data_IF_372998404870
#
_entry.id   IF_372998404870
#
_cell.length_a   1.000
_cell.length_b   1.000
_cell.length_c   1.000
_cell.angle_alpha   90.00
_cell.angle_beta   90.00
_cell.angle_gamma   90.00
#
_symmetry.space_group_name_H-M   'P 1'
#
loop_
_entity.id
_entity.type
_entity.pdbx_description
1 polymer ?
#
# COMPACT_ATOMS: atom_id res chain seq x y z
N UNK A 1 1.59 17.66 -7.36
CA UNK A 1 0.62 16.74 -6.10
C UNK A 1 1.44 15.57 -5.77
N UNK A 2 1.54 15.33 -4.25
CA UNK A 2 2.06 14.11 -3.81
C UNK A 2 1.09 12.78 -4.61
N UNK A 3 1.58 11.53 -4.78
CA UNK A 3 0.54 10.30 -5.05
C UNK A 3 0.92 9.56 -3.88
N UNK A 4 0.07 8.83 -3.80
CA UNK A 4 0.01 8.10 -2.56
C UNK A 4 0.06 6.55 -2.92
N UNK A 5 1.29 5.61 -2.52
CA UNK A 5 1.24 4.19 -3.00
C UNK A 5 0.49 3.18 -1.75
N UNK A 6 -0.44 2.73 -1.97
CA UNK A 6 -0.61 1.96 -1.01
C UNK A 6 -0.60 0.98 -1.66
N UNK A 7 -0.41 -0.25 -0.33
CA UNK A 7 -0.39 -1.76 -0.20
C UNK A 7 -1.06 -2.33 0.63
N UNK A 8 -2.06 -3.66 -0.13
CA UNK A 8 -3.05 -4.23 1.15
C UNK A 8 -3.77 -4.94 0.40
N UNK A 9 -4.28 -5.90 1.36
CA UNK A 9 -5.55 -6.53 0.77
C UNK A 9 -6.90 -5.78 0.58
N UNK A 10 -7.44 -6.20 -0.78
CA UNK A 10 -8.67 -5.75 -0.81
C UNK A 10 -9.28 -7.06 -0.96
N UNK A 11 -11.05 -7.01 -0.64
CA UNK A 11 -11.97 -7.97 -0.66
C UNK A 11 -12.05 -8.36 -1.87
N UNK A 12 -12.60 -9.97 -2.09
CA UNK A 12 -11.89 -11.07 -1.00
C UNK A 12 -10.72 -11.27 -0.58
N UNK A 13 -10.09 -11.81 0.39
CA UNK A 13 -10.81 -12.45 1.64
C UNK A 13 -12.01 -10.96 2.64
N UNK A 14 -13.03 -11.04 2.97
CA UNK A 14 -13.58 -10.12 3.95
C UNK A 14 -13.02 -10.37 5.31
N UNK A 15 -12.35 -9.55 5.95
CA UNK A 15 -11.87 -8.97 7.12
C UNK A 15 -11.93 -7.81 7.67
N UNK A 16 -11.21 -7.49 8.81
CA UNK A 16 -11.13 -6.25 9.16
C UNK A 16 -10.19 -5.33 8.74
N UNK A 17 -9.02 -6.16 7.98
CA UNK A 17 -8.26 -5.46 7.49
C UNK A 17 -8.25 -4.78 6.29
N UNK A 18 -9.38 -5.76 4.91
CA UNK A 18 -9.90 -5.84 3.98
C UNK A 18 -11.15 -4.76 3.37
N UNK A 19 -11.96 -4.85 4.61
CA UNK A 19 -12.96 -3.95 5.27
C UNK A 19 -12.16 -2.51 4.87
N UNK A 20 -11.26 -2.21 5.95
CA UNK A 20 -10.60 -1.14 6.18
C UNK A 20 -10.11 -0.40 5.04
N UNK A 21 -9.80 -0.76 4.49
CA UNK A 21 -8.80 -0.78 2.61
C UNK A 21 -10.09 -0.66 2.18
N UNK A 22 -11.14 -1.10 1.50
CA UNK A 22 -12.03 -0.62 1.38
C UNK A 22 -13.07 0.70 1.49
N UNK A 23 -13.20 1.07 2.55
CA UNK A 23 -13.21 2.15 3.38
C UNK A 23 -12.54 3.52 2.59
N UNK A 24 -11.32 3.12 3.25
CA UNK A 24 -10.33 4.41 3.34
C UNK A 24 -10.09 4.11 1.49
N UNK A 25 -10.06 3.46 0.67
CA UNK A 25 -9.69 3.72 -0.62
C UNK A 25 -10.82 4.48 -1.64
N UNK A 26 -12.33 4.00 -0.92
CA UNK A 26 -13.50 4.70 -1.36
C UNK A 26 -13.76 5.99 -0.86
N UNK A 27 -13.15 6.42 0.61
CA UNK A 27 -12.86 7.80 0.94
C UNK A 27 -11.45 8.59 0.13
N UNK A 28 -10.68 8.13 -0.33
CA UNK A 28 -9.69 8.81 -1.63
C UNK A 28 -9.95 9.12 -2.71
N UNK A 29 -11.04 8.20 -3.24
CA UNK A 29 -11.79 8.47 -4.57
C UNK A 29 -12.75 9.48 -4.06
N UNK A 30 -13.43 9.33 -3.42
CA UNK A 30 -14.78 11.02 -3.18
C UNK A 30 -13.75 11.95 -3.00
N UNK A 31 -12.29 11.92 -2.18
CA UNK A 31 -11.97 13.06 -2.52
C UNK A 31 -10.81 13.87 -3.04
N UNK A 32 -11.00 12.74 -4.50
CA UNK A 32 -10.11 13.45 -5.83
C UNK A 32 -8.49 13.12 -5.02
N UNK A 33 -7.82 12.45 -4.21
CA UNK A 33 -6.36 12.02 -3.94
C UNK A 33 -5.73 11.75 -5.20
N UNK A 34 -4.65 11.70 -5.68
CA UNK A 34 -3.87 11.25 -6.38
C UNK A 34 -3.09 9.79 -5.61
N UNK A 35 -3.79 8.79 -5.89
CA UNK A 35 -3.31 7.34 -5.35
C UNK A 35 -3.38 6.24 -6.22
N UNK A 36 -2.20 5.34 -6.10
CA UNK A 36 -2.36 4.19 -6.82
C UNK A 36 -2.43 2.72 -5.74
N UNK A 37 -3.49 2.31 -5.94
CA UNK A 37 -3.82 0.82 -4.42
C UNK A 37 -2.89 -0.27 -5.76
N UNK A 38 -2.25 -1.27 -4.49
CA UNK A 38 -1.04 -2.28 -5.02
C UNK A 38 -2.07 -3.58 -4.35
N UNK A 39 -2.55 -4.84 -5.09
CA UNK A 39 -3.39 -5.75 -3.90
C UNK A 39 -2.67 -6.72 -3.98
N UNK A 40 -2.15 -6.84 -2.79
CA UNK A 40 -1.46 -8.06 -2.30
C UNK A 40 -1.92 -9.39 -1.96
N UNK A 41 -3.50 -9.33 -2.87
CA UNK A 41 -3.78 -11.06 -2.69
C UNK A 41 -4.49 -10.91 -4.37
N UNK A 42 -3.79 -12.33 -5.03
CA UNK A 42 -4.35 -13.07 -6.37
C UNK A 42 -5.63 -12.99 -7.26
N UNK A 43 -6.57 -12.59 -5.77
CA UNK A 43 -8.13 -12.28 -6.33
C UNK A 43 -8.71 -11.07 -7.49
N UNK A 44 -9.28 -11.40 -8.71
CA UNK A 44 -9.45 -10.49 -9.67
C UNK A 44 -10.29 -9.90 -8.99
N UNK A 45 -10.08 -8.83 -8.60
CA UNK A 45 -11.03 -7.08 -8.12
C UNK A 45 -10.83 -6.44 -9.05
N UNK A 46 -11.47 -5.01 -9.14
CA UNK A 46 -11.46 -4.07 -9.79
C UNK A 46 -9.68 -3.03 -9.70
N UNK A 47 -9.24 -3.54 -8.61
CA UNK A 47 -7.75 -3.09 -8.74
C UNK A 47 -7.05 -4.16 -9.20
N UNK A 48 -5.94 -3.54 -10.04
CA UNK A 48 -5.11 -4.24 -10.40
C UNK A 48 -4.22 -4.99 -10.28
N UNK A 49 -4.30 -6.60 -10.15
CA UNK A 49 -3.15 -7.75 -9.20
C UNK A 49 -2.24 -7.02 -9.98
N UNK A 50 -1.41 -6.26 -8.76
CA UNK A 50 -0.37 -5.73 -9.51
C UNK A 50 0.76 -6.38 -8.11
N UNK A 51 1.78 -7.52 -8.77
CA UNK A 51 2.69 -8.10 -7.97
C UNK A 51 3.58 -7.04 -7.37
N UNK A 52 4.14 -7.82 -5.93
CA UNK A 52 5.02 -6.76 -4.90
C UNK A 52 5.71 -6.38 -5.53
N UNK A 53 6.50 -6.63 -6.85
CA UNK A 53 7.62 -6.58 -7.89
C UNK A 53 7.33 -5.37 -8.34
N UNK A 54 6.38 -5.04 -8.58
CA UNK A 54 5.51 -3.66 -9.44
C UNK A 54 5.20 -2.27 -8.30
N UNK A 55 5.24 -2.71 -7.49
CA UNK A 55 5.00 -2.17 -6.39
C UNK A 55 6.35 -1.16 -6.21
N UNK A 56 7.25 -2.12 -5.93
CA UNK A 56 8.82 -2.03 -5.39
C UNK A 56 9.06 -0.94 -6.96
N UNK A 57 8.95 -1.31 -7.82
CA UNK A 57 9.35 -0.74 -9.43
C UNK A 57 8.64 0.81 -9.53
N UNK A 58 7.63 1.27 -9.35
CA UNK A 58 6.98 2.17 -8.50
C UNK A 58 7.62 3.20 -7.57
N UNK A 59 8.10 2.75 -6.97
CA UNK A 59 8.77 3.17 -5.60
C UNK A 59 10.48 4.02 -6.71
N UNK A 60 10.73 3.04 -7.42
CA UNK A 60 12.40 3.59 -8.35
C UNK A 60 11.69 5.32 -8.84
N UNK A 61 10.93 5.47 -9.50
CA UNK A 61 10.57 7.27 -9.63
C UNK A 61 10.70 8.03 -8.49
N UNK A 62 11.76 8.89 -8.53
CA UNK A 62 12.01 9.71 -7.44
C UNK A 62 10.77 10.86 -7.16
N UNK A 63 9.78 10.95 -7.20
CA UNK A 63 8.91 11.85 -6.71
C UNK A 63 8.17 11.56 -5.66
N UNK A 64 7.25 12.72 -5.23
CA UNK A 64 6.88 12.71 -4.14
C UNK A 64 6.19 11.99 -3.41
N UNK A 65 6.51 10.85 -2.97
CA UNK A 65 5.56 9.69 -3.03
C UNK A 65 5.20 9.64 -1.52
N UNK A 66 3.67 9.11 -0.99
CA UNK A 66 3.69 8.83 0.20
C UNK A 66 3.09 7.16 -0.05
N UNK A 67 4.03 6.86 1.22
CA UNK A 67 3.93 4.74 1.25
C UNK A 67 2.98 4.40 1.65
N UNK A 68 1.89 4.56 2.01
CA UNK A 68 0.84 3.96 2.83
C UNK A 68 0.55 2.34 2.99
N UNK A 69 1.26 1.56 3.96
CA UNK A 69 1.50 0.37 4.33
C UNK A 69 0.58 -0.08 5.18
N UNK A 70 -0.66 -1.82 4.50
CA UNK A 70 -1.74 -1.86 5.38
C UNK A 70 -1.96 -3.34 5.77
N UNK A 71 -0.72 -3.63 6.73
CA UNK A 71 -0.90 -5.20 7.23
C UNK A 71 0.10 -5.60 8.63
N UNK A 72 0.20 -7.21 8.42
CA UNK A 72 1.40 -7.64 9.61
C UNK A 72 2.80 -6.87 8.88
N UNK A 73 3.51 -6.71 9.66
CA UNK A 73 4.94 -6.83 9.38
C UNK A 73 5.66 -7.55 9.42
N UNK A 74 5.64 -8.41 8.33
CA UNK A 74 6.78 -9.61 8.25
C UNK A 74 8.11 -8.67 8.52
N UNK A 75 8.97 -9.70 9.06
CA UNK A 75 10.24 -9.60 9.11
C UNK A 75 11.23 -8.84 7.64
N UNK A 76 10.59 -9.44 6.71
CA UNK A 76 10.79 -9.31 4.87
C UNK A 76 10.29 -7.72 4.61
N UNK A 77 9.07 -7.52 5.12
CA UNK A 77 8.26 -5.65 5.17
C UNK A 77 8.97 -5.04 5.60
N UNK A 78 9.15 -5.10 7.29
CA UNK A 78 10.21 -4.56 7.73
C UNK A 78 11.92 -4.06 7.43
N UNK A 79 12.19 -5.32 6.52
CA UNK A 79 13.64 -4.76 5.51
C UNK A 79 13.40 -3.97 4.58
N UNK A 80 12.03 -4.58 3.95
CA UNK A 80 11.79 -3.23 2.53
C UNK A 80 11.33 -2.08 3.04
N UNK A 81 10.88 -1.70 4.23
CA UNK A 81 10.94 -0.58 4.78
C UNK A 81 11.99 0.13 5.06
N UNK A 82 12.77 -0.68 5.82
CA UNK A 82 14.37 -0.11 5.90
C UNK A 82 15.44 -0.03 4.62
N UNK A 83 15.19 -0.57 3.97
CA UNK A 83 15.50 -0.29 2.66
C UNK A 83 15.39 1.37 2.30
N UNK A 84 14.26 0.93 1.68
CA UNK A 84 13.06 2.37 1.28
C UNK A 84 13.53 3.81 2.26
N UNK A 85 13.56 3.88 3.39
CA UNK A 85 14.11 4.68 4.22
C UNK A 85 15.28 4.78 3.66
N UNK A 86 17.07 4.22 3.78
CA UNK A 86 17.77 4.57 3.39
C UNK A 86 18.24 5.12 1.90
N UNK A 87 17.37 4.46 1.00
CA UNK A 87 17.25 4.91 -0.38
C UNK A 87 16.92 6.02 -0.87
N UNK A 88 15.69 5.96 -0.56
CA UNK A 88 14.90 7.02 -0.43
C UNK A 88 14.00 8.23 0.64
N UNK A 89 14.53 9.39 0.17
CA UNK A 89 13.69 10.62 0.97
C UNK A 89 12.39 10.37 1.32
N UNK A 90 11.18 9.21 1.27
CA UNK A 90 10.09 9.61 1.05
C UNK A 90 9.21 9.54 2.57
N UNK A 91 8.15 10.46 2.39
CA UNK A 91 7.17 10.36 3.18
C UNK A 91 6.14 9.33 3.24
N UNK A 92 6.26 8.88 4.34
CA UNK A 92 5.64 7.41 4.85
C UNK A 92 4.83 7.07 6.06
N UNK A 93 3.50 6.58 6.15
CA UNK A 93 2.60 6.29 6.91
C UNK A 93 2.83 4.69 6.69
N UNK A 94 2.61 3.79 7.77
CA UNK A 94 2.41 2.53 7.95
C UNK A 94 1.18 2.19 9.25
N UNK A 95 0.36 1.44 8.84
CA UNK A 95 -0.96 1.26 9.72
C UNK A 95 -0.55 0.03 10.03
N UNK A 96 -0.17 -0.15 11.20
CA UNK A 96 0.05 -1.99 12.01
C UNK A 96 -1.53 -2.28 12.22
N UNK A 97 -1.98 -3.48 11.49
CA UNK A 97 -2.90 -3.98 11.82
C UNK A 97 -3.21 -5.04 13.13
N UNK A 98 -1.94 -5.55 13.49
CA UNK A 98 -1.73 -6.35 14.08
C UNK A 98 -0.48 -6.76 14.91
N UNK A 99 0.23 -7.14 15.30
CA UNK A 99 1.67 -7.28 16.11
C UNK A 99 1.93 -8.76 16.46
N UNK A 100 0.59 -9.62 16.25
CA UNK A 100 0.78 -11.52 16.15
C UNK A 100 1.32 -12.18 15.07
#
# INVERSE_FOLDING_TARGET
MHKINIYGVYPPPFGGISIHIKRFVKYLENENYNFEFYQSNTNHNEYNNVRFRRFILSHINFQKEIIHLHGFISGRRALLLLLLRIFFRKKRIVTIHNNR
#
